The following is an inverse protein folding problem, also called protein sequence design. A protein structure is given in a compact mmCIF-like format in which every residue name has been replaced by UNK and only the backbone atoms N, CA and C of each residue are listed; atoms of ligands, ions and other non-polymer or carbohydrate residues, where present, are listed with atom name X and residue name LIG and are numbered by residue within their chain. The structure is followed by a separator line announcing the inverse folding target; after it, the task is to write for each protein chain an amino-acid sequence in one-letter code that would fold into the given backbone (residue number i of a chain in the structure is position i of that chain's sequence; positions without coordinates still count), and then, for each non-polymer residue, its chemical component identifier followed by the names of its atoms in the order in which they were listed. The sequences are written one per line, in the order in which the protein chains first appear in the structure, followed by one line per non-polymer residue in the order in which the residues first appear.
data_IF_248993354660
#
_entry.id   IF_248993354660
#
_cell.length_a   1.000
_cell.length_b   1.000
_cell.length_c   1.000
_cell.angle_alpha   90.00
_cell.angle_beta   90.00
_cell.angle_gamma   90.00
#
_symmetry.space_group_name_H-M   'P 1'
#
loop_
_entity.id
_entity.type
_entity.pdbx_description
1 polymer ?
#
# COMPACT_ATOMS: atom_id res chain seq x y z
N UNK A 1 19.11 -15.87 16.15
CA UNK A 1 19.16 -15.24 15.16
C UNK A 1 18.07 -14.64 14.11
N UNK A 2 16.51 -14.67 15.07
CA UNK A 2 15.61 -13.14 14.16
C UNK A 2 15.63 -11.94 14.63
N UNK A 3 16.22 -11.61 15.64
CA UNK A 3 17.11 -9.48 16.29
C UNK A 3 17.90 -8.99 15.13
N UNK A 4 18.41 -9.71 14.46
CA UNK A 4 20.00 -9.28 13.75
C UNK A 4 19.81 -8.64 12.49
N UNK A 5 18.39 -9.39 11.98
CA UNK A 5 18.05 -9.04 10.47
C UNK A 5 17.01 -7.55 10.68
N UNK A 6 16.03 -7.64 11.62
CA UNK A 6 15.22 -6.23 12.22
C UNK A 6 16.26 -5.26 12.42
N UNK A 7 17.41 -5.22 13.34
CA UNK A 7 18.48 -4.50 13.62
C UNK A 7 18.91 -3.76 11.80
N UNK A 8 19.03 -4.44 11.17
CA UNK A 8 20.05 -4.39 9.64
C UNK A 8 18.72 -3.36 8.86
N UNK A 9 17.47 -4.11 8.87
CA UNK A 9 16.66 -2.87 7.90
C UNK A 9 16.47 -1.76 9.23
N UNK A 10 16.12 -1.91 9.98
CA UNK A 10 16.07 -0.53 10.95
C UNK A 10 16.83 0.73 10.28
N UNK A 11 18.19 -0.18 10.60
CA UNK A 11 19.16 0.67 9.83
C UNK A 11 19.23 1.17 8.58
N UNK A 12 18.91 0.47 7.68
CA UNK A 12 18.72 1.17 5.95
C UNK A 12 17.29 2.30 5.91
N UNK A 13 16.70 1.80 6.73
CA UNK A 13 15.64 2.77 6.90
C UNK A 13 15.83 4.11 7.57
N UNK A 14 16.01 4.13 8.91
CA UNK A 14 16.15 4.85 9.55
C UNK A 14 17.95 5.98 8.80
N UNK A 15 19.34 5.22 7.93
CA UNK A 15 19.80 5.88 7.25
C UNK A 15 18.96 6.04 5.62
N UNK A 16 18.03 5.78 5.31
CA UNK A 16 16.99 6.59 4.27
C UNK A 16 16.07 8.04 5.00
N UNK A 17 15.59 7.70 6.24
CA UNK A 17 15.02 9.13 7.13
C UNK A 17 16.03 9.94 7.28
N UNK A 18 17.25 9.99 7.85
CA UNK A 18 17.95 10.62 8.22
C UNK A 18 18.49 11.40 6.81
N UNK A 19 18.75 10.64 5.92
CA UNK A 19 19.41 11.63 4.71
C UNK A 19 18.26 11.79 3.96
N UNK A 20 17.05 11.96 3.98
CA UNK A 20 16.05 12.86 3.43
C UNK A 20 15.71 14.08 4.30
N UNK A 21 16.39 13.92 5.28
CA UNK A 21 16.47 15.71 6.21
C UNK A 21 17.72 16.22 5.66
N UNK A 22 18.78 15.03 5.09
CA UNK A 22 20.45 15.97 5.04
C UNK A 22 20.76 16.22 3.81
N UNK A 23 20.40 15.11 3.20
CA UNK A 23 21.07 15.30 1.36
C UNK A 23 19.78 14.65 1.21
N UNK A 24 19.55 15.52 -0.46
CA UNK A 24 18.29 15.25 -1.50
C UNK A 24 18.77 13.75 -2.30
N UNK A 25 18.12 13.00 -1.77
CA UNK A 25 18.82 11.77 -2.33
C UNK A 25 17.68 11.76 -4.13
N UNK A 26 18.22 11.09 -4.91
CA UNK A 26 17.27 11.47 -6.36
C UNK A 26 16.74 10.24 -6.47
N UNK A 27 15.28 10.23 -7.29
CA UNK A 27 14.61 9.20 -7.32
C UNK A 27 15.16 7.92 -7.35
N UNK A 28 16.01 7.57 -8.45
CA UNK A 28 16.77 6.60 -8.20
C UNK A 28 17.32 5.82 -6.97
N UNK A 29 18.21 6.88 -6.39
CA UNK A 29 18.60 5.56 -4.91
C UNK A 29 17.62 6.09 -4.21
N UNK A 30 16.69 6.39 -4.31
CA UNK A 30 15.35 6.11 -3.12
C UNK A 30 15.38 4.90 -3.56
N UNK A 31 14.72 4.45 -4.79
CA UNK A 31 13.64 3.51 -5.48
C UNK A 31 15.02 2.21 -5.42
N UNK A 32 16.20 2.56 -5.06
CA UNK A 32 17.17 1.62 -4.99
C UNK A 32 17.39 0.97 -3.32
N UNK A 33 17.19 1.96 -2.14
CA UNK A 33 17.34 2.03 -1.09
C UNK A 33 16.06 1.02 -0.92
N UNK A 34 14.74 1.49 -0.65
CA UNK A 34 13.62 0.68 -0.85
C UNK A 34 13.31 -0.80 -1.70
N UNK A 35 13.85 -1.17 -2.89
CA UNK A 35 14.30 -2.37 -3.46
C UNK A 35 15.21 -3.44 -2.03
N UNK A 36 16.18 -2.68 -1.74
CA UNK A 36 17.19 -3.04 -1.20
C UNK A 36 16.90 -3.84 0.27
N UNK A 37 16.23 -2.48 1.02
CA UNK A 37 14.93 -3.29 2.11
C UNK A 37 13.87 -4.19 2.06
N UNK A 38 13.21 -3.66 1.27
CA UNK A 38 11.95 -5.49 0.68
C UNK A 38 12.47 -6.31 0.59
N UNK A 39 13.88 -6.54 -0.25
CA UNK A 39 14.29 -7.38 -0.49
C UNK A 39 14.85 -8.49 0.78
N UNK A 40 15.73 -7.63 1.58
CA UNK A 40 16.08 -7.68 2.65
C UNK A 40 15.08 -8.71 3.65
N UNK A 41 14.04 -7.91 3.70
CA UNK A 41 12.85 -8.09 4.82
C UNK A 41 12.35 -9.63 4.02
N UNK A 42 11.89 -9.67 2.88
CA UNK A 42 10.52 -10.60 2.37
C UNK A 42 11.56 -11.17 1.55
N UNK A 43 12.56 -11.48 1.04
CA UNK A 43 13.71 -12.17 -0.05
C UNK A 43 13.48 -11.19 -1.41
N UNK A 44 13.91 -11.78 -2.41
CA UNK A 44 14.59 -11.48 -3.64
C UNK A 44 13.10 -11.09 -4.12
N UNK A 45 12.97 -9.55 -4.64
CA UNK A 45 11.82 -9.38 -5.68
C UNK A 45 12.01 -9.92 -7.05
N UNK A 46 10.51 -10.75 -7.26
CA UNK A 46 10.18 -11.16 -8.87
C UNK A 46 10.29 -9.76 -9.46
N UNK A 47 10.32 -9.64 -10.93
CA UNK A 47 9.92 -8.35 -11.57
C UNK A 47 8.79 -7.59 -11.77
N UNK A 48 7.62 -8.37 -11.70
CA UNK A 48 6.21 -7.80 -11.05
C UNK A 48 6.41 -6.97 -9.98
N UNK A 49 6.70 -7.34 -8.91
CA UNK A 49 7.13 -6.40 -7.75
C UNK A 49 8.26 -5.29 -7.76
N UNK A 50 8.99 -5.31 -8.45
CA UNK A 50 10.01 -4.05 -8.99
C UNK A 50 9.51 -3.33 -10.19
N UNK A 51 8.36 -3.95 -10.94
CA UNK A 51 7.53 -2.72 -11.28
C UNK A 51 6.41 -1.74 -10.49
N UNK A 52 5.64 -3.32 -9.62
CA UNK A 52 4.71 -2.33 -8.67
C UNK A 52 5.48 -0.82 -7.57
N UNK A 53 6.70 -1.35 -7.23
CA UNK A 53 7.81 -0.76 -6.66
C UNK A 53 7.52 0.75 -7.29
N UNK A 54 8.19 0.19 -8.59
CA UNK A 54 8.67 1.57 -9.33
C UNK A 54 7.17 2.59 -9.82
N UNK A 55 6.24 1.59 -10.29
CA UNK A 55 4.29 2.30 -10.25
C UNK A 55 4.34 3.58 -8.78
N UNK A 56 4.24 2.51 -7.78
CA UNK A 56 3.70 3.42 -6.78
C UNK A 56 4.92 4.67 -5.71
N UNK A 57 6.27 4.50 -6.26
CA UNK A 57 7.06 5.30 -6.08
C UNK A 57 7.00 6.30 -6.86
N UNK A 58 6.53 5.83 -7.96
CA UNK A 58 6.56 7.69 -9.36
C UNK A 58 4.76 8.53 -8.82
N UNK A 59 3.78 7.57 -8.67
CA UNK A 59 2.48 7.96 -8.01
C UNK A 59 2.81 8.76 -6.60
N UNK A 60 3.58 8.21 -6.05
CA UNK A 60 4.07 8.85 -4.69
C UNK A 60 4.61 9.88 -4.94
N UNK A 61 5.32 10.22 -5.75
CA UNK A 61 6.07 11.69 -5.64
C UNK A 61 5.44 12.49 -6.40
N UNK A 62 3.86 12.29 -7.63
CA UNK A 62 3.16 13.40 -7.38
C UNK A 62 1.99 14.14 -6.62
N UNK A 63 2.31 13.44 -5.18
CA UNK A 63 1.27 13.90 -4.53
C UNK A 63 1.93 14.22 -3.01
N UNK A 64 3.13 14.29 -2.75
CA UNK A 64 4.08 14.32 -1.76
C UNK A 64 5.76 14.40 -1.45
N UNK A 65 6.21 13.13 -2.43
CA UNK A 65 7.63 13.25 -2.60
C UNK A 65 8.92 13.15 -1.80
N UNK A 66 8.10 13.83 -0.53
CA UNK A 66 9.11 14.45 0.39
C UNK A 66 9.01 13.23 1.87
N UNK A 67 7.88 12.73 2.38
CA UNK A 67 7.99 12.10 3.47
C UNK A 67 7.74 10.86 3.33
N UNK A 68 9.00 10.24 3.47
CA UNK A 68 9.57 8.63 2.95
C UNK A 68 8.57 7.80 4.00
N UNK A 69 8.60 8.61 5.23
CA UNK A 69 7.79 7.29 5.85
C UNK A 69 6.43 7.27 5.43
N UNK A 70 5.55 7.89 5.08
CA UNK A 70 4.15 7.76 4.32
C UNK A 70 4.32 6.25 3.05
N UNK A 71 5.73 6.92 2.36
CA UNK A 71 5.96 5.96 1.10
C UNK A 71 6.08 4.32 1.91
N UNK A 72 7.07 4.18 2.84
CA UNK A 72 7.30 3.30 3.57
C UNK A 72 6.11 2.13 4.10
N UNK A 73 5.20 3.47 4.65
CA UNK A 73 3.80 2.60 5.03
C UNK A 73 3.22 2.02 3.94
N UNK A 74 2.70 2.68 2.55
CA UNK A 74 2.19 2.39 1.39
C UNK A 74 2.73 1.09 1.19
N UNK A 75 3.99 0.79 0.69
CA UNK A 75 4.68 0.03 0.35
C UNK A 75 4.78 -1.79 1.15
N UNK A 76 4.61 -1.37 2.65
CA UNK A 76 4.05 -1.84 3.64
C UNK A 76 2.88 -2.91 3.58
N UNK A 77 1.90 -1.69 3.24
CA UNK A 77 0.77 -2.06 3.20
C UNK A 77 0.55 -3.00 2.30
N UNK A 78 1.14 -2.47 0.77
CA UNK A 78 0.83 -3.11 -0.63
C UNK A 78 1.65 -4.57 -0.34
N UNK A 79 3.03 -4.16 0.23
CA UNK A 79 3.38 -6.20 0.23
C UNK A 79 2.72 -6.67 1.15
N UNK A 80 1.62 -6.41 2.17
CA UNK A 80 1.10 -7.25 3.45
C UNK A 80 -0.10 -7.79 2.80
N UNK A 81 -1.00 -6.48 1.78
CA UNK A 81 -1.87 -7.24 1.32
C UNK A 81 -1.94 -7.88 0.04
N UNK A 82 -1.47 -7.67 -0.88
CA UNK A 82 -0.68 -8.76 -2.13
C UNK A 82 0.35 -8.82 -2.39
N UNK A 83 1.51 -9.00 -1.90
CA UNK A 83 2.69 -9.41 -2.26
C UNK A 83 3.52 -8.31 -2.74
N UNK A 84 2.86 -6.94 -3.12
CA UNK A 84 3.15 -6.25 -3.83
C UNK A 84 2.64 -6.59 -5.44
N UNK A 85 1.81 -7.50 -6.06
CA UNK A 85 1.43 -7.59 -6.81
C UNK A 85 -0.45 -7.09 -7.36
N UNK A 86 -0.84 -6.63 -8.16
CA UNK A 86 -2.37 -6.68 -8.20
C UNK A 86 -3.01 -7.68 -8.74
N UNK A 87 -3.62 -8.36 -7.55
CA UNK A 87 -4.61 -9.23 -7.18
C UNK A 87 -5.93 -9.24 -7.50
N UNK A 88 -6.79 -10.32 -7.44
CA UNK A 88 -8.34 -10.06 -7.52
C UNK A 88 -8.55 -11.55 -6.56
N UNK A 89 -9.58 -10.70 -5.92
CA UNK A 89 -10.14 -11.40 -4.46
C UNK A 89 -10.50 -12.93 -4.77
N UNK A 90 -9.93 -14.18 -4.37
CA UNK A 90 -10.97 -15.48 -4.38
C UNK A 90 -11.80 -15.69 -4.00
N UNK A 91 -12.45 -15.88 -4.41
CA UNK A 91 -14.33 -16.91 -3.48
C UNK A 91 -13.67 -17.57 -2.71
N UNK A 92 -14.03 -17.22 -1.64
CA UNK A 92 -14.03 -18.30 -0.48
C UNK A 92 -14.83 -19.37 -0.45
N UNK A 93 -14.46 -20.84 -0.08
CA UNK A 93 -14.81 -21.91 0.25
C UNK A 93 -16.69 -21.69 1.10
N UNK A 94 -18.07 -22.60 0.09
CA UNK A 94 -19.15 -22.33 0.86
C UNK A 94 -19.20 -23.01 1.95
N UNK A 95 -19.82 -22.53 2.90
CA UNK A 95 -19.80 -22.49 4.17
C UNK A 95 -18.88 -22.05 5.16
N UNK A 96 -18.18 -21.07 4.64
CA UNK A 96 -16.89 -20.40 5.77
C UNK A 96 -17.50 -18.82 5.97
N UNK A 97 -17.09 -18.50 6.98
CA UNK A 97 -17.38 -17.44 7.62
C UNK A 97 -16.79 -16.06 6.65
N UNK A 98 -15.87 -16.49 5.76
CA UNK A 98 -14.69 -15.47 4.82
C UNK A 98 -16.51 -15.71 3.33
N UNK A 99 -16.78 -16.68 3.41
CA UNK A 99 -17.56 -16.95 2.26
C UNK A 99 -19.42 -16.52 2.55
N UNK A 100 -19.96 -16.29 4.01
CA UNK A 100 -21.03 -15.25 4.10
C UNK A 100 -20.49 -13.85 4.04
N UNK A 101 -19.30 -13.08 4.44
CA UNK A 101 -18.85 -12.02 4.26
C UNK A 101 -18.96 -11.43 2.95
N UNK A 102 -18.27 -12.42 1.99
CA UNK A 102 -18.02 -12.10 0.53
C UNK A 102 -19.47 -12.05 -0.27
N UNK A 103 -20.24 -12.82 0.95
CA UNK A 103 -21.59 -12.75 -0.23
C UNK A 103 -22.66 -11.22 0.02
N UNK A 104 -22.13 -9.84 0.91
CA UNK A 104 -22.70 -9.18 0.91
C UNK A 104 -22.02 -8.37 -0.05
N UNK A 105 -21.39 -8.18 -1.09
CA UNK A 105 -21.03 -7.62 -2.16
C UNK A 105 -20.05 -8.68 -3.64
N UNK A 106 -20.11 -9.66 -3.43
CA UNK A 106 -19.12 -10.48 -4.54
C UNK A 106 -20.32 -10.71 -5.92
N UNK A 107 -21.59 -10.85 -5.36
CA UNK A 107 -22.48 -10.77 -6.41
C UNK A 107 -22.88 -9.25 -7.36
N UNK A 108 -22.47 -7.71 -6.84
CA UNK A 108 -22.11 -6.76 -7.10
C UNK A 108 -20.85 -6.53 -8.59
N UNK A 109 -20.39 -7.61 -7.96
CA UNK A 109 -19.06 -7.45 -9.24
C UNK A 109 -17.55 -6.91 -8.65
N UNK A 110 -18.11 -6.51 -7.47
CA UNK A 110 -17.12 -4.91 -7.21
C UNK A 110 -16.59 -5.66 -6.08
N UNK A 111 -15.87 -6.69 -5.96
CA UNK A 111 -15.29 -7.68 -5.15
C UNK A 111 -13.61 -6.99 -5.28
N UNK A 112 -12.62 -7.34 -4.02
CA UNK A 112 -11.20 -6.72 -4.09
C UNK A 112 -10.74 -7.35 -5.66
N UNK A 113 -9.92 -6.34 -5.37
CA UNK A 113 -9.02 -5.95 -6.45
C UNK A 113 -7.81 -4.66 -6.24
N UNK A 114 -6.28 -4.96 -7.20
CA UNK A 114 -4.91 -4.55 -6.94
C UNK A 114 -4.55 -4.35 -5.75
N UNK A 115 -3.57 -3.80 -5.33
CA UNK A 115 -2.73 -3.97 -4.12
C UNK A 115 -3.61 -3.72 -3.20
N UNK A 116 -4.70 -2.41 -2.53
CA UNK A 116 -5.22 -2.67 -1.51
C UNK A 116 -6.67 -3.45 -1.23
N UNK A 117 -6.44 -4.53 -2.24
CA UNK A 117 -8.34 -5.33 -2.31
C UNK A 117 -9.45 -4.07 -2.77
N UNK A 118 -9.67 -3.28 -3.44
CA UNK A 118 -10.37 -2.37 -3.43
C UNK A 118 -11.76 -3.25 -3.43
N UNK A 119 -12.65 -2.77 -2.66
CA UNK A 119 -13.68 -3.78 -2.81
C UNK A 119 -15.08 -2.21 -2.48
N UNK A 120 -15.92 -2.94 -3.07
CA UNK A 120 -17.61 -2.20 -2.92
C UNK A 120 -17.55 -1.06 -4.12
N UNK A 121 -18.86 -0.77 -4.58
CA UNK A 121 -19.25 -0.24 -5.78
C UNK A 121 -18.83 1.10 -5.48
N UNK A 122 -19.19 1.10 -4.23
CA UNK A 122 -18.83 3.09 -3.52
C UNK A 122 -17.53 3.80 -3.73
N UNK A 123 -16.85 2.86 -3.63
CA UNK A 123 -15.20 2.83 -3.09
C UNK A 123 -14.78 2.83 -4.47
N UNK A 124 -14.97 1.73 -5.92
CA UNK A 124 -15.11 1.75 -7.24
C UNK A 124 -15.04 3.44 -7.92
N UNK A 125 -16.59 3.64 -7.47
CA UNK A 125 -17.47 5.41 -7.94
C UNK A 125 -16.46 6.24 -6.95
N UNK A 126 -15.92 6.08 -6.23
CA UNK A 126 -14.98 7.25 -5.53
C UNK A 126 -13.70 7.38 -6.20
N UNK A 127 -12.93 6.27 -6.23
CA UNK A 127 -11.79 6.20 -7.61
C UNK A 127 -11.81 6.19 -9.02
N UNK A 128 -12.68 6.18 -9.54
CA UNK A 128 -13.07 6.32 -10.98
C UNK A 128 -12.94 7.77 -10.81
N UNK A 129 -14.37 8.35 -9.98
CA UNK A 129 -13.95 10.08 -10.07
C UNK A 129 -12.70 10.95 -10.25
N UNK A 130 -12.12 10.16 -8.75
CA UNK A 130 -11.16 10.83 -8.56
C UNK A 130 -9.72 10.73 -9.45
N UNK A 131 -10.19 9.49 -10.09
CA UNK A 131 -9.07 9.63 -11.19
C UNK A 131 -8.98 9.44 -12.75
N UNK A 132 -10.33 10.59 -13.28
CA UNK A 132 -11.16 10.27 -13.81
C UNK A 132 -11.08 9.12 -15.08
N UNK A 133 -11.26 7.97 -14.31
CA UNK A 133 -11.29 7.00 -15.15
C UNK A 133 -12.72 6.13 -14.64
N UNK A 134 -13.73 7.02 -15.27
CA UNK A 134 -15.22 5.81 -15.87
C UNK A 134 -15.26 4.18 -15.19
N UNK A 135 -14.00 3.95 -16.54
CA UNK A 135 -13.87 2.65 -16.50
C UNK A 135 -13.61 1.58 -15.16
N UNK A 136 -13.11 2.36 -14.43
CA UNK A 136 -13.06 1.33 -12.90
C UNK A 136 -14.54 0.75 -12.34
N UNK A 137 -15.61 1.53 -13.07
CA UNK A 137 -16.71 1.30 -12.61
C UNK A 137 -17.63 0.46 -13.46
N UNK A 138 -18.02 0.47 -15.09
CA UNK A 138 -18.02 -0.37 -16.09
C UNK A 138 -17.48 -1.53 -16.42
N UNK A 139 -15.89 -1.54 -16.27
CA UNK A 139 -15.31 -2.74 -15.82
C UNK A 139 -14.01 -2.42 -14.69
N UNK A 140 -14.67 -3.35 -13.54
CA UNK A 140 -13.54 -3.09 -12.24
C UNK A 140 -12.68 -3.95 -12.05
N UNK A 141 -12.31 -4.76 -13.82
CA UNK A 141 -10.84 -5.24 -13.58
C UNK A 141 -9.77 -4.55 -14.35
N UNK A 142 -10.21 -3.16 -14.22
CA UNK A 142 -8.90 -2.39 -14.67
C UNK A 142 -8.30 -1.85 -13.78
N UNK A 143 -8.95 -2.11 -12.06
CA UNK A 143 -7.84 -1.70 -10.92
C UNK A 143 -6.99 -2.79 -10.98
N UNK A 144 -6.88 -4.32 -11.86
CA UNK A 144 -5.73 -4.90 -11.36
C UNK A 144 -4.44 -4.77 -12.71
N UNK A 145 -4.78 -3.32 -13.33
CA UNK A 145 -3.69 -2.83 -14.00
C UNK A 145 -2.94 -2.36 -13.05
N UNK A 146 -1.21 -2.25 -13.03
CA UNK A 146 -0.54 -1.85 -12.06
C UNK A 146 -0.81 -0.50 -12.01
N UNK A 147 -0.26 0.16 -13.23
CA UNK A 147 -0.56 2.07 -13.44
C UNK A 147 -1.43 2.13 -12.08
N UNK A 148 -2.61 1.29 -12.64
CA UNK A 148 -3.75 1.91 -11.98
C UNK A 148 -4.35 1.97 -10.52
N UNK A 149 -3.95 0.57 -10.24
CA UNK A 149 -3.60 -0.54 -8.78
C UNK A 149 -2.42 0.97 -8.42
N UNK A 150 -1.37 1.13 -8.46
CA UNK A 150 -0.80 2.05 -7.92
C UNK A 150 -1.31 3.46 -8.02
N UNK A 151 -1.79 4.04 -8.52
CA UNK A 151 -2.90 5.45 -8.21
C UNK A 151 -3.87 5.29 -7.37
N UNK A 152 -4.63 3.94 -7.00
CA UNK A 152 -5.46 3.51 -6.34
C UNK A 152 -4.70 3.50 -4.76
N UNK A 153 -4.12 2.83 -4.62
CA UNK A 153 -2.87 2.71 -3.43
C UNK A 153 -2.40 4.56 -3.03
N UNK A 154 -2.02 4.75 -3.50
CA UNK A 154 -1.22 5.88 -3.37
C UNK A 154 -2.12 7.21 -3.36
N UNK A 155 -3.28 7.41 -3.88
CA UNK A 155 -4.08 8.67 -3.69
C UNK A 155 -5.16 8.04 -2.45
N UNK A 156 -5.68 7.04 -2.89
CA UNK A 156 -6.15 6.40 -1.42
C UNK A 156 -5.70 7.11 0.20
N UNK A 157 -4.54 6.23 0.21
CA UNK A 157 -4.26 6.55 1.66
C UNK A 157 -4.00 7.64 1.44
N UNK A 158 -3.56 8.61 0.66
CA UNK A 158 -3.22 10.15 0.71
C UNK A 158 -4.20 10.89 1.13
N UNK A 159 -5.42 10.69 0.32
CA UNK A 159 -6.55 11.39 0.51
C UNK A 159 -7.58 10.90 0.97
N UNK A 160 -7.48 9.79 2.21
CA UNK A 160 -8.24 9.12 2.97
C UNK A 160 -9.48 8.90 2.35
N UNK A 161 -9.80 8.11 0.97
CA UNK A 161 -10.68 7.85 0.15
C UNK A 161 -11.27 6.21 0.15
N UNK A 162 -10.27 5.59 1.66
CA UNK A 162 -11.02 4.70 1.73
C UNK A 162 -11.72 4.34 2.84
N UNK A 163 -11.22 4.86 3.62
CA UNK A 163 -12.16 4.90 5.49
C UNK A 163 -12.54 6.39 5.90
N UNK A 164 -11.97 7.11 5.07
CA UNK A 164 -12.41 8.87 5.54
C UNK A 164 -10.72 9.36 6.49
N UNK A 165 -9.40 8.56 7.00
CA UNK A 165 -8.32 8.51 7.24
C UNK A 165 -7.48 8.45 6.42
N UNK A 166 -6.42 9.37 6.32
CA UNK A 166 -5.56 9.89 5.72
C UNK A 166 -3.88 9.34 6.27
N UNK A 167 -3.01 9.44 5.48
CA UNK A 167 -1.78 8.99 5.66
C UNK A 167 -1.16 10.76 6.65
N UNK A 168 -1.61 11.52 6.72
CA UNK A 168 -0.77 12.56 7.59
C UNK A 168 -1.85 12.65 8.68
N UNK A 169 -2.83 11.76 9.16
CA UNK A 169 -3.68 11.96 10.25
C UNK A 169 -2.59 11.22 10.99
N UNK A 170 -1.80 10.19 10.79
CA UNK A 170 -0.46 9.10 11.73
C UNK A 170 0.82 9.37 11.58
N UNK A 171 0.70 10.16 9.91
CA UNK A 171 2.31 10.15 9.67
C UNK A 171 2.59 11.62 9.41
N UNK A 172 3.30 12.47 10.24
CA UNK A 172 3.38 13.38 10.29
C UNK A 172 4.30 14.14 10.77
N UNK A 173 4.75 15.55 11.35
CA UNK A 173 5.79 16.13 12.11
C UNK A 173 5.94 16.08 13.32
N UNK A 174 4.84 15.90 13.88
CA UNK A 174 4.62 15.45 15.29
C UNK A 174 4.62 13.51 15.97
N UNK A 175 4.11 12.78 14.72
CA UNK A 175 3.64 12.07 15.07
C UNK A 175 3.93 10.69 14.50
N UNK A 176 4.33 9.49 14.64
CA UNK A 176 4.58 8.65 13.73
C UNK A 176 3.85 7.18 14.04
N UNK A 177 2.33 7.00 13.90
CA UNK A 177 1.71 5.94 14.47
C UNK A 177 1.50 5.42 13.20
N UNK A 178 2.48 4.04 13.37
CA UNK A 178 1.80 3.50 12.42
C UNK A 178 0.63 1.84 12.49
N UNK A 179 1.08 2.01 13.98
CA UNK A 179 0.12 1.21 14.24
C UNK A 179 -1.46 1.47 13.82
N UNK A 180 -1.89 2.90 14.28
CA UNK A 180 -2.89 3.27 14.00
C UNK A 180 -3.48 3.91 12.29
N UNK A 181 -2.43 3.87 11.42
CA UNK A 181 -2.49 4.15 10.68
C UNK A 181 -3.12 2.96 9.43
N UNK A 182 -3.10 1.46 10.22
CA UNK A 182 -4.09 0.65 9.48
C UNK A 182 -5.54 1.29 9.18
N UNK A 183 -5.79 1.87 10.19
CA UNK A 183 -7.75 2.28 9.64
C UNK A 183 -7.58 2.94 8.76
N UNK A 184 -6.56 3.60 8.21
CA UNK A 184 -6.70 4.47 6.37
C UNK A 184 -7.46 3.23 5.75
N UNK A 185 -6.80 2.20 5.67
CA UNK A 185 -7.54 0.53 4.68
C UNK A 185 -8.17 0.15 5.15
N UNK A 186 -8.12 -0.20 6.59
CA UNK A 186 -9.22 -1.27 7.10
C UNK A 186 -9.61 -0.99 8.66
N UNK A 187 -9.81 -2.03 9.54
CA UNK A 187 -9.65 -2.31 10.81
C UNK A 187 -8.03 -1.44 11.51
N UNK A 188 -7.78 -2.47 12.88
CA UNK A 188 -6.59 -2.83 13.21
C UNK A 188 -6.42 -4.47 13.07
N UNK A 189 -6.69 -5.02 11.78
CA UNK A 189 -6.19 -6.37 11.25
C UNK A 189 -4.98 -6.48 11.03
N UNK A 190 -3.79 -7.03 11.86
CA UNK A 190 -2.49 -7.20 11.99
C UNK A 190 -2.03 -5.73 11.74
N UNK A 191 -2.84 -4.42 12.99
CA UNK A 191 -1.96 -3.62 12.87
C UNK A 191 -0.61 -3.43 13.36
N UNK A 192 0.00 -4.20 14.22
CA UNK A 192 0.83 -4.74 14.71
C UNK A 192 2.13 -5.03 13.86
N UNK A 193 1.81 -5.94 13.04
CA UNK A 193 2.72 -6.51 11.97
C UNK A 193 3.06 -5.85 10.86
N UNK A 194 2.11 -4.62 10.30
CA UNK A 194 2.44 -3.73 9.80
C UNK A 194 3.17 -2.71 10.26
N UNK A 195 3.04 -2.23 11.39
CA UNK A 195 3.46 -0.53 11.77
C UNK A 195 4.93 -1.57 12.16
N UNK A 196 5.10 -2.60 12.42
CA UNK A 196 6.54 -3.25 12.76
C UNK A 196 7.50 -3.08 11.36
N UNK A 197 7.15 -3.61 10.12
CA UNK A 197 7.16 -3.43 9.19
C UNK A 197 7.57 -2.21 8.69
N UNK A 198 7.13 -1.22 8.91
CA UNK A 198 6.99 0.66 8.06
C UNK A 198 8.17 1.31 9.46
N UNK A 199 8.33 0.40 10.15
CA UNK A 199 9.17 1.20 11.36
C UNK A 199 10.75 0.20 11.33
N UNK A 200 10.93 -0.79 10.51
CA UNK A 200 12.29 -1.33 9.99
C UNK A 200 12.72 -0.95 8.71
#
# INVERSE_FOLDING_TARGET
MKYTLLTFVAVLMAGAVKASTDKKYNSDQLLELFTQALTAQFGVLSSTQILSLKLIFREWEKVDGTDIRKLAYILTTAMWESKLTPIREIRAKVGTPLYEQQNTYWNTGFFGRGYVQLTWEKNYRTMANRLNRPELVTNPDTALQPEIAAQIIVFGMYEGLFTGKKLSDYINIISEDYFNARKIVNGLDRADIIAGFAQS
#
